data_IF_941901337341
#
_entry.id   IF_941901337341
#
_cell.length_a   1.000
_cell.length_b   1.000
_cell.length_c   1.000
_cell.angle_alpha   90.00
_cell.angle_beta   90.00
_cell.angle_gamma   90.00
#
_symmetry.space_group_name_H-M   'P 1'
#
loop_
_entity.id
_entity.type
_entity.pdbx_description
1 polymer ?
#
# COMPACT_ATOMS: atom_id res chain seq x y z
N UNK A 1 5.57 -24.20 13.59
CA UNK A 1 7.27 -24.01 14.18
C UNK A 1 8.21 -22.88 13.40
N UNK A 2 8.96 -22.14 13.59
CA UNK A 2 9.48 -20.64 13.68
C UNK A 2 10.59 -21.66 12.63
N UNK A 3 10.98 -21.74 11.56
CA UNK A 3 12.83 -21.87 11.10
C UNK A 3 13.73 -21.42 11.72
N UNK A 4 15.04 -22.04 11.94
CA UNK A 4 15.66 -21.04 12.42
C UNK A 4 16.36 -20.25 11.93
N UNK A 5 17.18 -20.84 10.52
CA UNK A 5 17.66 -19.66 9.25
C UNK A 5 16.94 -18.96 9.16
N UNK A 6 15.63 -19.03 8.88
CA UNK A 6 14.66 -18.02 8.49
C UNK A 6 14.50 -17.09 9.47
N UNK A 7 14.17 -17.28 10.76
CA UNK A 7 14.18 -16.24 11.78
C UNK A 7 15.92 -15.47 11.84
N UNK A 8 16.63 -15.76 11.76
CA UNK A 8 18.22 -15.15 11.50
C UNK A 8 18.50 -14.19 10.94
N UNK A 9 17.49 -14.59 9.19
CA UNK A 9 17.67 -13.98 7.99
C UNK A 9 16.87 -12.43 7.87
N UNK A 10 15.75 -12.65 8.72
CA UNK A 10 14.80 -11.39 8.76
C UNK A 10 15.52 -10.68 9.88
N UNK A 11 16.00 -11.07 10.87
CA UNK A 11 16.61 -10.32 11.69
C UNK A 11 17.75 -9.28 11.37
N UNK A 12 18.90 -10.23 10.38
CA UNK A 12 19.44 -9.55 9.78
C UNK A 12 19.45 -8.75 8.83
N UNK A 13 18.14 -8.45 7.90
CA UNK A 13 17.80 -7.76 6.97
C UNK A 13 16.98 -6.63 7.77
N UNK A 14 16.21 -6.69 8.79
CA UNK A 14 15.37 -5.70 9.61
C UNK A 14 16.53 -4.77 10.51
N UNK A 15 18.22 -5.10 10.97
CA UNK A 15 18.78 -4.49 11.64
C UNK A 15 19.65 -3.59 10.25
N UNK A 16 19.25 -3.73 9.00
CA UNK A 16 19.61 -2.85 8.31
C UNK A 16 18.72 -1.63 7.59
N UNK A 17 17.60 -1.59 8.34
CA UNK A 17 16.54 -1.25 7.64
C UNK A 17 16.28 0.52 8.77
N UNK A 18 16.55 1.77 8.46
CA UNK A 18 15.92 3.04 9.17
C UNK A 18 14.60 2.35 10.06
N UNK A 19 14.70 3.30 11.16
CA UNK A 19 13.63 2.95 12.26
C UNK A 19 12.39 3.06 11.79
N UNK A 20 12.14 4.12 10.77
CA UNK A 20 10.28 4.02 10.37
C UNK A 20 10.22 3.09 9.76
N UNK A 21 10.91 2.26 8.58
CA UNK A 21 10.89 1.01 7.48
C UNK A 21 11.13 -0.40 8.75
N UNK A 22 11.43 -0.12 9.57
CA UNK A 22 11.43 -1.50 10.69
C UNK A 22 10.09 -1.22 11.24
N UNK A 23 9.39 -0.03 11.71
CA UNK A 23 7.81 -0.08 12.14
C UNK A 23 7.59 0.09 10.85
N UNK A 24 7.51 -0.39 9.98
CA UNK A 24 6.16 -0.62 8.41
C UNK A 24 6.60 -2.39 8.79
N UNK A 25 7.59 -2.85 8.70
CA UNK A 25 7.80 -4.07 8.87
C UNK A 25 7.08 -4.72 9.89
N UNK A 26 6.83 -4.17 11.14
CA UNK A 26 5.77 -4.50 12.27
C UNK A 26 4.87 -4.83 12.02
N UNK A 27 4.11 -3.28 11.64
CA UNK A 27 2.62 -3.15 11.11
C UNK A 27 2.17 -4.69 10.14
N UNK A 28 3.21 -4.47 8.93
CA UNK A 28 3.24 -5.77 8.36
C UNK A 28 3.12 -7.40 8.42
N UNK A 29 3.55 -7.58 10.19
CA UNK A 29 4.06 -8.72 9.98
C UNK A 29 2.80 -8.88 11.17
N UNK A 30 2.38 -7.74 12.21
CA UNK A 30 0.60 -8.33 12.93
C UNK A 30 -0.42 -8.30 11.72
N UNK A 31 -0.32 -7.65 10.53
CA UNK A 31 -1.63 -7.79 9.66
C UNK A 31 -1.76 -9.10 9.21
N UNK A 32 0.09 -9.65 9.00
CA UNK A 32 -0.31 -11.07 8.03
C UNK A 32 -0.34 -12.15 9.18
N UNK A 33 0.02 -11.60 10.76
CA UNK A 33 0.00 -12.84 11.51
C UNK A 33 -1.82 -12.79 12.27
N UNK A 34 -2.48 -11.76 11.96
CA UNK A 34 -4.06 -11.74 12.50
C UNK A 34 -4.70 -12.35 11.07
N UNK A 35 -4.42 -12.72 10.12
CA UNK A 35 -5.21 -13.07 9.35
C UNK A 35 -6.41 -12.21 8.94
N UNK A 36 -6.39 -11.58 9.13
CA UNK A 36 -7.64 -10.39 8.81
C UNK A 36 -7.22 -9.30 7.79
N UNK A 37 -7.45 -9.12 6.41
CA UNK A 37 -7.04 -7.74 5.93
C UNK A 37 -8.08 -7.21 6.77
N UNK A 38 -7.54 -6.34 7.66
CA UNK A 38 -8.67 -5.33 8.21
C UNK A 38 -8.78 -3.86 7.50
N UNK A 39 -9.57 -3.87 6.26
CA UNK A 39 -9.84 -2.67 5.83
C UNK A 39 -10.30 -1.55 6.38
N UNK A 40 -9.89 -0.10 6.07
CA UNK A 40 -10.05 1.09 6.53
C UNK A 40 -12.06 1.07 6.03
N UNK A 41 -12.73 1.50 7.55
CA UNK A 41 -14.09 1.65 7.32
C UNK A 41 -14.20 3.16 6.38
N UNK A 42 -15.16 2.58 5.72
CA UNK A 42 -15.44 3.73 4.03
C UNK A 42 -15.78 5.15 5.16
N UNK A 43 -15.95 5.15 6.33
CA UNK A 43 -16.22 6.52 7.02
C UNK A 43 -14.99 7.10 7.28
N UNK A 44 -14.04 6.49 7.27
CA UNK A 44 -13.03 7.05 7.82
C UNK A 44 -12.02 8.02 6.58
N UNK A 45 -12.20 7.49 5.43
CA UNK A 45 -12.16 7.83 3.95
C UNK A 45 -12.93 9.16 3.69
N UNK A 46 -13.92 9.50 4.34
CA UNK A 46 -14.46 10.27 4.05
C UNK A 46 -13.80 11.60 4.24
N UNK A 47 -13.05 11.31 5.06
CA UNK A 47 -12.08 12.95 5.49
C UNK A 47 -11.48 13.19 4.19
N UNK A 48 -11.14 12.87 3.68
CA UNK A 48 -10.41 12.53 2.08
C UNK A 48 -11.46 13.29 1.22
N UNK A 49 -13.00 13.42 1.20
CA UNK A 49 -13.81 14.01 0.18
C UNK A 49 -13.78 15.41 -0.30
N UNK A 50 -13.10 15.67 -1.67
CA UNK A 50 -13.17 16.42 -1.98
C UNK A 50 -11.60 17.38 -1.67
N UNK A 51 -10.51 16.51 -1.31
CA UNK A 51 -9.06 17.41 -1.08
C UNK A 51 -8.93 18.13 -2.12
N UNK A 52 -8.87 17.27 -3.74
CA UNK A 52 -8.35 17.53 -4.90
C UNK A 52 -9.30 18.48 -5.58
N UNK A 53 -8.16 19.50 -5.46
CA UNK A 53 -8.64 20.70 -6.10
C UNK A 53 -8.93 20.90 -8.27
N UNK A 54 -9.65 21.74 -8.56
CA UNK A 54 -9.66 21.87 -9.95
C UNK A 54 -8.40 21.64 -11.06
N UNK A 55 -7.37 22.26 -10.71
CA UNK A 55 -6.07 21.99 -11.06
C UNK A 55 -5.35 20.60 -11.04
N UNK A 56 -5.73 19.78 -9.47
CA UNK A 56 -5.80 18.38 -9.28
C UNK A 56 -6.01 17.05 -10.09
N UNK A 57 -7.31 17.42 -10.32
CA UNK A 57 -8.37 16.88 -10.92
C UNK A 57 -7.84 17.12 -12.89
N UNK A 58 -7.60 17.78 -12.84
CA UNK A 58 -7.46 18.15 -15.13
C UNK A 58 -5.72 17.78 -14.61
N UNK A 59 -5.11 17.56 -13.59
CA UNK A 59 -3.48 16.91 -14.23
C UNK A 59 -4.09 15.40 -14.41
N UNK A 60 -4.96 14.92 -13.32
CA UNK A 60 -5.00 13.68 -13.27
C UNK A 60 -5.61 12.68 -14.47
N UNK A 61 -7.04 13.46 -15.11
CA UNK A 61 -7.30 13.33 -16.41
C UNK A 61 -6.78 13.82 -17.44
N UNK A 62 -5.10 14.32 -17.36
CA UNK A 62 -4.02 14.38 -18.35
C UNK A 62 -3.29 13.17 -18.62
N UNK A 63 -3.05 13.05 -17.29
CA UNK A 63 -2.66 11.72 -17.28
C UNK A 63 -2.86 10.16 -17.79
N UNK A 64 -4.13 10.13 -16.96
CA UNK A 64 -5.10 8.90 -17.49
C UNK A 64 -5.12 9.24 -19.37
N UNK A 65 -5.79 10.39 -19.76
CA UNK A 65 -5.22 10.18 -21.30
C UNK A 65 -4.32 9.96 -22.14
N UNK A 66 -3.15 10.37 -21.41
CA UNK A 66 -1.66 10.34 -22.16
C UNK A 66 -1.02 9.16 -22.11
N UNK A 67 -0.95 8.62 -20.51
CA UNK A 67 -0.14 7.67 -20.12
C UNK A 67 -0.78 6.51 -19.76
N UNK A 68 -1.82 6.35 -19.50
CA UNK A 68 -3.00 5.06 -18.78
C UNK A 68 -2.77 4.15 -20.11
N UNK A 69 -2.83 2.95 -19.71
CA UNK A 69 -3.05 1.95 -20.91
C UNK A 69 -4.80 1.98 -21.09
N UNK A 70 -4.96 1.95 -22.66
CA UNK A 70 -6.04 1.95 -23.59
C UNK A 70 -7.01 0.75 -23.00
N UNK A 71 -8.03 0.35 -21.38
CA UNK A 71 -8.65 -0.70 -22.07
C UNK A 71 -9.85 -0.98 -23.33
N UNK A 72 -9.55 -2.28 -23.80
CA UNK A 72 -9.87 -2.23 -24.96
C UNK A 72 -11.41 -3.43 -24.23
N UNK A 73 -12.44 -2.28 -24.53
CA UNK A 73 -13.51 -3.03 -24.21
C UNK A 73 -14.43 -4.60 -24.84
N UNK A 74 -13.39 -4.91 -25.95
CA UNK A 74 -13.82 -6.32 -26.64
C UNK A 74 -12.50 -7.21 -26.34
N UNK A 75 -11.95 -7.26 -25.18
CA UNK A 75 -10.90 -8.25 -25.05
C UNK A 75 -11.38 -8.96 -24.02
N UNK A 76 -12.94 -9.27 -23.96
CA UNK A 76 -13.43 -10.08 -22.72
C UNK A 76 -14.19 -10.98 -23.29
#
# INVERSE_FOLDING_TARGET
MVDPSLHREIFEQLGRLPVDQQRRVLEFVRTLASGEAVGVPGKEILRFAGMFDTADLKEMEKVIQEECERTDLNEW
#
